data_IF_891330842580
#
_entry.id   IF_891330842580
#
_cell.length_a   1.000
_cell.length_b   1.000
_cell.length_c   1.000
_cell.angle_alpha   90.00
_cell.angle_beta   90.00
_cell.angle_gamma   90.00
#
_symmetry.space_group_name_H-M   'P 1'
#
loop_
_entity.id
_entity.type
_entity.pdbx_description
1 polymer ?
#
# COMPACT_ATOMS: atom_id res chain seq x y z
N UNK A 1 19.57 -40.53 69.58
CA UNK A 1 18.71 -41.68 69.51
C UNK A 1 18.85 -41.53 67.88
N UNK A 2 19.67 -42.52 67.54
CA UNK A 2 19.70 -43.35 66.07
C UNK A 2 18.33 -42.91 64.99
N UNK A 3 18.63 -42.50 63.55
CA UNK A 3 17.70 -43.43 62.26
C UNK A 3 18.77 -42.67 61.54
N UNK A 4 19.25 -43.47 60.53
CA UNK A 4 19.58 -44.32 59.70
C UNK A 4 19.48 -43.28 58.15
N UNK A 5 20.72 -43.97 57.42
CA UNK A 5 21.27 -43.18 55.89
C UNK A 5 20.02 -43.96 55.00
N UNK A 6 20.22 -43.22 53.65
CA UNK A 6 19.54 -43.41 52.77
C UNK A 6 20.59 -42.84 51.46
N UNK A 7 21.51 -43.62 51.03
CA UNK A 7 22.34 -43.37 50.33
C UNK A 7 21.35 -43.44 48.62
N UNK A 8 21.15 -42.70 47.39
CA UNK A 8 21.04 -42.31 46.26
C UNK A 8 21.71 -41.53 45.03
N UNK A 9 22.59 -41.99 44.80
CA UNK A 9 23.27 -41.52 43.17
C UNK A 9 23.03 -40.30 42.72
N UNK A 10 24.41 -39.63 42.61
CA UNK A 10 24.72 -38.33 42.15
C UNK A 10 24.40 -38.83 40.52
N UNK A 11 23.97 -38.30 39.52
CA UNK A 11 24.30 -38.59 37.97
C UNK A 11 24.14 -36.94 37.98
N UNK A 12 25.58 -36.66 37.16
CA UNK A 12 26.39 -35.76 36.56
C UNK A 12 25.97 -35.57 35.34
N UNK A 13 25.59 -34.50 34.45
CA UNK A 13 25.42 -34.61 33.00
C UNK A 13 26.07 -33.43 33.04
N UNK A 14 27.29 -33.45 32.62
CA UNK A 14 28.05 -32.60 31.85
C UNK A 14 28.47 -32.64 30.33
N UNK A 15 27.29 -31.72 29.92
CA UNK A 15 27.36 -31.81 28.13
C UNK A 15 27.98 -30.22 27.65
N UNK A 16 28.68 -30.34 27.20
CA UNK A 16 29.63 -29.08 26.43
C UNK A 16 29.35 -28.60 25.42
N UNK A 17 28.40 -26.86 24.80
CA UNK A 17 28.51 -26.36 23.96
C UNK A 17 28.23 -24.97 24.18
N UNK A 18 29.35 -23.96 24.64
CA UNK A 18 29.39 -22.84 24.45
C UNK A 18 30.45 -22.58 23.45
N UNK A 19 30.49 -22.12 22.18
CA UNK A 19 31.32 -21.59 21.29
C UNK A 19 31.04 -21.16 20.30
N UNK A 20 31.22 -19.79 19.75
CA UNK A 20 31.14 -18.58 18.95
C UNK A 20 29.77 -18.02 18.21
N UNK A 21 29.45 -17.18 18.79
CA UNK A 21 29.08 -15.73 18.25
C UNK A 21 29.13 -15.98 16.65
N UNK A 22 27.75 -16.13 16.18
CA UNK A 22 27.70 -16.26 14.29
C UNK A 22 26.70 -14.83 14.56
N UNK A 23 27.45 -13.99 13.95
CA UNK A 23 26.69 -13.18 13.62
C UNK A 23 26.08 -13.67 12.02
N UNK A 24 25.05 -13.73 12.33
CA UNK A 24 23.76 -14.02 11.09
C UNK A 24 23.74 -13.08 10.40
N UNK A 25 24.38 -12.20 9.64
CA UNK A 25 24.07 -11.85 8.57
C UNK A 25 23.04 -12.22 7.57
N UNK A 26 22.23 -12.30 7.92
CA UNK A 26 20.94 -12.41 6.32
C UNK A 26 20.82 -11.02 6.04
N UNK A 27 21.65 -10.78 4.93
CA UNK A 27 21.66 -9.61 3.99
C UNK A 27 20.60 -10.35 3.46
N UNK A 28 18.99 -10.09 3.18
CA UNK A 28 18.35 -9.64 1.99
C UNK A 28 18.79 -9.08 1.10
N UNK A 29 19.47 -9.96 0.49
CA UNK A 29 19.81 -9.48 -1.20
C UNK A 29 18.18 -9.09 -1.90
N UNK A 30 17.74 -8.23 -1.60
CA UNK A 30 16.85 -7.91 -2.53
C UNK A 30 17.02 -7.55 -3.89
N UNK A 31 16.37 -8.56 -4.58
CA UNK A 31 16.47 -8.83 -5.97
C UNK A 31 16.12 -7.09 -6.44
N UNK A 32 17.73 -6.24 -7.08
CA UNK A 32 17.56 -5.21 -7.83
C UNK A 32 16.95 -5.63 -8.90
N UNK A 33 15.75 -5.41 -9.09
CA UNK A 33 14.62 -5.47 -10.34
C UNK A 33 14.80 -4.21 -11.40
N UNK A 34 16.39 -4.40 -11.44
CA UNK A 34 16.40 -3.41 -12.78
C UNK A 34 15.17 -3.95 -13.71
N UNK A 35 14.07 -3.69 -13.45
CA UNK A 35 12.95 -3.88 -14.26
C UNK A 35 11.80 -2.30 -14.84
N UNK A 36 11.51 -2.20 -16.10
CA UNK A 36 10.77 -0.97 -17.00
C UNK A 36 9.57 -0.61 -15.28
N UNK A 37 9.88 0.54 -15.01
CA UNK A 37 8.85 1.09 -14.42
C UNK A 37 7.18 0.90 -14.75
N UNK A 38 6.46 0.60 -13.98
CA UNK A 38 5.03 0.41 -14.40
C UNK A 38 4.43 1.73 -15.48
N UNK A 39 3.89 1.68 -16.47
CA UNK A 39 3.14 2.92 -17.64
C UNK A 39 2.21 3.24 -16.26
N UNK A 40 1.60 4.26 -16.38
CA UNK A 40 0.17 4.83 -16.26
C UNK A 40 -0.09 5.50 -17.42
N UNK A 41 -1.47 4.92 -17.72
CA UNK A 41 -2.64 5.28 -18.47
C UNK A 41 -3.94 6.21 -18.00
N UNK A 42 -4.61 7.10 -18.69
CA UNK A 42 -5.49 7.72 -18.20
C UNK A 42 -6.92 7.25 -18.14
N UNK A 43 -7.42 7.65 -17.44
CA UNK A 43 -8.70 6.48 -16.78
C UNK A 43 -10.02 6.92 -18.16
N UNK A 44 -9.31 8.02 -18.62
CA UNK A 44 -10.81 8.46 -19.81
C UNK A 44 -10.53 8.05 -20.97
N UNK A 45 -9.59 7.56 -21.45
CA UNK A 45 -8.89 6.94 -22.78
C UNK A 45 -8.18 6.13 -23.36
N UNK A 46 -7.36 5.83 -22.13
CA UNK A 46 -6.30 4.38 -22.09
C UNK A 46 -4.79 5.41 -22.60
N UNK A 47 -4.93 6.55 -22.93
CA UNK A 47 -3.65 7.71 -23.31
C UNK A 47 -2.76 7.57 -22.31
N UNK A 48 -1.22 7.76 -22.89
CA UNK A 48 -0.44 7.75 -21.65
C UNK A 48 -0.73 8.73 -20.58
N UNK A 49 -0.61 8.68 -19.47
CA UNK A 49 -0.47 9.30 -18.18
C UNK A 49 1.03 9.82 -17.53
N UNK A 50 1.80 10.64 -17.89
CA UNK A 50 2.85 11.20 -17.31
C UNK A 50 2.87 11.51 -16.18
N UNK A 51 3.30 10.90 -14.88
CA UNK A 51 3.55 11.21 -13.50
C UNK A 51 5.31 11.24 -13.67
N UNK A 52 5.41 12.64 -13.13
CA UNK A 52 6.81 12.83 -12.32
C UNK A 52 7.74 12.07 -11.34
N UNK A 53 8.94 11.14 -12.04
CA UNK A 53 8.97 10.14 -11.08
C UNK A 53 9.38 11.12 -9.74
N UNK A 54 9.96 11.88 -9.51
CA UNK A 54 10.14 12.62 -8.82
C UNK A 54 9.45 12.79 -7.02
N UNK A 55 7.85 12.55 -7.92
CA UNK A 55 7.10 12.73 -7.12
C UNK A 55 6.58 10.93 -6.03
N UNK A 56 7.16 9.90 -6.68
CA UNK A 56 7.48 8.78 -5.99
C UNK A 56 8.66 9.09 -4.86
N UNK A 57 9.06 9.82 -4.05
CA UNK A 57 9.98 10.03 -3.13
C UNK A 57 10.57 8.65 -1.93
N UNK A 58 8.92 8.11 -1.48
CA UNK A 58 8.93 7.45 -0.53
C UNK A 58 9.41 6.39 -0.84
N UNK A 59 10.00 5.20 0.38
CA UNK A 59 10.68 3.82 -0.33
C UNK A 59 8.92 3.12 -0.85
N UNK A 60 7.43 3.12 -0.36
CA UNK A 60 6.44 2.55 -0.98
C UNK A 60 5.84 3.07 -1.79
N UNK A 61 6.06 4.28 -2.31
CA UNK A 61 5.94 4.69 -3.30
C UNK A 61 6.56 4.58 -4.92
N UNK A 62 8.44 4.08 -4.86
CA UNK A 62 8.73 3.58 -5.36
C UNK A 62 8.69 1.68 -5.35
N UNK A 63 8.58 1.33 -4.46
CA UNK A 63 7.38 -0.15 -4.73
C UNK A 63 6.36 -0.10 -5.89
N UNK A 64 5.94 1.23 -5.51
CA UNK A 64 4.65 0.94 -6.17
C UNK A 64 4.95 1.47 -7.77
N UNK A 65 5.59 1.83 -8.01
CA UNK A 65 6.14 2.82 -9.65
C UNK A 65 6.98 1.33 -9.86
N UNK A 66 7.55 0.38 -9.45
CA UNK A 66 8.53 -0.50 -9.55
C UNK A 66 7.81 -2.01 -10.10
N UNK A 67 6.51 -1.79 -9.39
CA UNK A 67 5.63 -3.24 -9.10
C UNK A 67 4.43 -2.96 -9.53
N UNK A 68 3.67 -1.66 -9.40
CA UNK A 68 2.03 -1.45 -9.21
C UNK A 68 1.52 -2.25 -7.63
N UNK A 69 2.16 -2.54 -7.27
CA UNK A 69 1.70 -3.24 -5.92
C UNK A 69 1.62 -2.15 -4.81
N UNK A 70 0.78 -2.29 -4.09
CA UNK A 70 0.70 -0.68 -2.66
C UNK A 70 0.87 -1.74 -1.84
N UNK A 71 2.63 -1.15 -0.84
CA UNK A 71 2.97 -1.91 0.33
C UNK A 71 1.87 -1.33 1.57
N UNK A 72 1.36 -0.64 1.62
CA UNK A 72 0.38 -0.01 2.35
C UNK A 72 -0.76 -0.96 2.77
N UNK A 73 -1.35 -1.87 2.30
CA UNK A 73 -2.32 -2.63 2.15
C UNK A 73 -2.55 -3.58 3.61
N UNK A 74 -3.06 -3.08 4.09
CA UNK A 74 -3.39 -4.23 5.82
C UNK A 74 -2.53 -3.54 6.64
N UNK A 75 -1.86 -2.36 6.40
CA UNK A 75 -1.27 -1.49 7.36
C UNK A 75 -2.01 -0.08 8.01
N UNK A 76 -2.13 -0.49 9.47
CA UNK A 76 -2.86 0.13 10.44
C UNK A 76 -2.82 2.08 10.67
N UNK A 77 -1.70 2.31 10.34
CA UNK A 77 -1.28 3.49 10.74
C UNK A 77 -1.02 4.08 9.06
N UNK A 78 -1.02 3.53 8.04
CA UNK A 78 -0.98 4.02 6.67
C UNK A 78 -2.68 3.86 6.68
N UNK A 79 -3.68 3.19 7.16
CA UNK A 79 -4.90 3.34 6.72
C UNK A 79 -5.62 4.24 7.55
N UNK A 80 -5.05 4.37 9.20
CA UNK A 80 -5.27 5.59 9.67
C UNK A 80 -5.21 6.98 8.60
N UNK A 81 -4.11 6.89 8.05
CA UNK A 81 -3.68 8.08 7.39
C UNK A 81 -4.42 8.40 6.31
N UNK A 82 -4.71 7.16 5.47
CA UNK A 82 -5.43 7.62 4.27
C UNK A 82 -6.64 7.44 4.59
N UNK A 83 -7.47 7.40 5.79
CA UNK A 83 -8.64 7.54 5.93
C UNK A 83 -8.67 9.77 6.15
N UNK A 84 -7.82 9.73 7.02
CA UNK A 84 -8.05 11.60 7.11
C UNK A 84 -7.38 12.09 5.35
N UNK A 85 -6.82 11.69 4.83
CA UNK A 85 -6.29 12.04 3.32
C UNK A 85 -7.79 12.12 2.56
N UNK A 86 -8.35 10.63 2.77
CA UNK A 86 -9.90 10.85 2.38
C UNK A 86 -10.66 12.00 2.22
N UNK A 87 -10.89 12.27 3.38
CA UNK A 87 -11.66 13.41 4.25
C UNK A 87 -11.10 14.80 4.09
N UNK A 88 -9.79 14.71 4.12
CA UNK A 88 -9.14 16.48 3.58
C UNK A 88 -9.15 16.28 1.92
N UNK A 89 -9.30 15.87 0.97
CA UNK A 89 -9.22 15.82 -0.52
C UNK A 89 -10.82 15.93 -0.98
N UNK A 90 -11.99 15.99 -0.01
CA UNK A 90 -13.36 15.83 -0.03
C UNK A 90 -14.05 15.05 -0.67
N UNK A 91 -13.63 13.83 -0.48
CA UNK A 91 -13.50 12.24 -0.97
C UNK A 91 -14.76 11.56 -0.85
N UNK A 92 -15.27 12.33 1.04
CA UNK A 92 -16.48 12.02 1.48
C UNK A 92 -17.73 12.67 0.63
N UNK A 93 -17.62 13.70 0.09
CA UNK A 93 -18.61 14.21 -0.12
C UNK A 93 -19.28 13.72 -1.84
N UNK A 94 -18.81 13.04 -1.79
CA UNK A 94 -19.28 12.38 -2.98
C UNK A 94 -19.59 10.30 -3.12
N UNK A 95 -18.15 10.07 -2.48
CA UNK A 95 -18.35 8.56 -1.89
C UNK A 95 -18.51 8.31 -0.52
N UNK A 96 -19.12 9.23 0.27
CA UNK A 96 -19.82 9.25 1.43
C UNK A 96 -18.21 8.82 2.79
N UNK A 97 -18.98 8.77 3.84
CA UNK A 97 -17.62 8.51 4.90
C UNK A 97 -17.05 7.82 5.01
N UNK A 98 -17.25 6.49 4.53
CA UNK A 98 -17.11 5.30 4.55
C UNK A 98 -16.82 4.69 2.82
N UNK A 99 -16.51 5.72 2.02
CA UNK A 99 -16.21 4.70 1.22
C UNK A 99 -17.25 4.40 -0.24
N UNK A 100 -18.55 3.89 0.62
CA UNK A 100 -19.62 2.95 0.34
C UNK A 100 -20.61 3.76 -0.98
N UNK A 101 -20.10 4.98 -1.32
CA UNK A 101 -20.73 5.80 -2.73
C UNK A 101 -22.14 6.64 -1.95
N UNK A 102 -22.12 7.73 -2.20
CA UNK A 102 -23.24 8.85 -2.33
C UNK A 102 -23.80 9.38 -3.81
N UNK A 103 -23.55 10.74 -3.91
CA UNK A 103 -23.50 11.27 -5.10
C UNK A 103 -22.46 10.43 -6.05
N UNK A 104 -21.43 10.15 -6.13
CA UNK A 104 -20.47 9.06 -6.47
C UNK A 104 -20.60 7.67 -6.62
N UNK A 105 -20.49 6.75 -7.31
CA UNK A 105 -20.36 5.33 -6.77
C UNK A 105 -19.39 5.03 -5.88
N UNK A 106 -20.08 3.80 -4.95
CA UNK A 106 -19.08 3.24 -3.83
C UNK A 106 -17.63 2.90 -4.21
N UNK A 107 -16.49 2.51 -3.58
CA UNK A 107 -15.10 2.64 -4.26
C UNK A 107 -14.61 1.42 -3.71
N UNK A 108 -15.03 0.65 -2.71
CA UNK A 108 -15.08 -0.62 -1.87
C UNK A 108 -14.95 -1.69 -2.66
N UNK A 109 -15.45 -2.04 -4.17
CA UNK A 109 -15.64 -3.04 -4.87
C UNK A 109 -16.94 -3.60 -4.30
N UNK A 110 -17.08 -5.26 -4.64
CA UNK A 110 -16.21 -5.79 -5.81
C UNK A 110 -17.03 -4.85 -7.05
N UNK A 111 -17.93 -4.31 -7.52
CA UNK A 111 -18.33 -3.62 -8.61
C UNK A 111 -17.58 -2.24 -8.65
N UNK A 112 -16.67 -2.34 -9.47
CA UNK A 112 -16.21 -1.40 -10.41
C UNK A 112 -16.30 -0.45 -11.69
N UNK A 113 -16.99 0.51 -11.49
CA UNK A 113 -17.56 1.56 -12.84
C UNK A 113 -16.21 1.01 -14.05
N UNK A 114 -14.91 0.99 -13.27
CA UNK A 114 -13.93 0.45 -14.23
C UNK A 114 -13.20 0.18 -13.82
N UNK A 115 -12.98 -1.57 -14.70
CA UNK A 115 -12.99 -2.64 -13.97
C UNK A 115 -11.28 -2.72 -13.52
N UNK A 116 -10.33 -1.65 -13.99
CA UNK A 116 -9.14 -1.61 -13.71
C UNK A 116 -8.92 -1.33 -12.28
N UNK A 117 -10.24 0.05 -11.57
CA UNK A 117 -9.79 -0.02 -10.52
C UNK A 117 -9.80 -1.20 -9.17
N UNK A 118 -10.26 -2.42 -10.03
CA UNK A 118 -9.84 -3.73 -8.92
C UNK A 118 -8.15 -4.03 -8.44
N UNK A 119 -7.25 -3.48 -9.13
CA UNK A 119 -6.18 -3.25 -9.28
C UNK A 119 -5.63 -1.84 -8.63
N UNK A 120 -4.67 -2.05 -7.50
CA UNK A 120 -3.49 -0.70 -7.18
C UNK A 120 -3.41 0.43 -8.33
N UNK A 121 -2.85 0.00 -9.07
CA UNK A 121 -2.62 0.90 -10.19
C UNK A 121 -3.74 1.68 -10.76
N UNK A 122 -4.65 0.92 -11.03
CA UNK A 122 -6.18 1.34 -11.92
C UNK A 122 -6.45 2.76 -11.10
N UNK A 123 -7.06 1.66 -9.72
CA UNK A 123 -7.41 3.25 -9.08
C UNK A 123 -6.51 4.02 -8.52
N UNK A 124 -5.30 4.04 -8.45
CA UNK A 124 -4.01 5.39 -8.52
C UNK A 124 -4.62 5.90 -9.62
N UNK A 125 -4.58 5.57 -11.15
CA UNK A 125 -4.89 6.35 -12.34
C UNK A 125 -6.04 6.67 -12.43
N UNK A 126 -7.07 6.58 -11.96
CA UNK A 126 -8.61 6.98 -11.97
C UNK A 126 -8.47 7.84 -10.89
N UNK A 127 -7.75 8.28 -10.27
CA UNK A 127 -8.02 9.27 -8.69
C UNK A 127 -6.59 10.36 -9.41
N UNK A 128 -5.59 10.01 -9.62
CA UNK A 128 -5.06 10.49 -9.79
C UNK A 128 -5.29 11.59 -11.29
N UNK A 129 -5.86 11.31 -12.07
CA UNK A 129 -5.99 11.94 -13.59
C UNK A 129 -7.49 12.59 -13.73
N UNK A 130 -8.62 11.74 -12.47
CA UNK A 130 -9.75 12.28 -12.79
C UNK A 130 -10.60 11.08 -13.94
N UNK A 131 -11.80 11.44 -13.96
CA UNK A 131 -12.37 10.46 -14.97
C UNK A 131 -13.48 11.70 -15.96
N UNK A 132 -14.46 11.02 -16.83
CA UNK A 132 -15.63 11.75 -17.57
C UNK A 132 -16.75 11.56 -16.67
N UNK A 133 -17.10 11.16 -15.33
CA UNK A 133 -17.69 11.08 -14.67
C UNK A 133 -18.04 11.84 -13.67
N UNK A 134 -17.41 13.27 -13.73
CA UNK A 134 -17.59 14.06 -13.09
C UNK A 134 -16.51 14.47 -12.08
N UNK A 135 -15.70 13.52 -11.79
CA UNK A 135 -14.77 13.29 -11.15
C UNK A 135 -13.13 13.89 -11.58
N UNK A 136 -13.14 15.32 -10.79
CA UNK A 136 -11.74 15.70 -11.20
C UNK A 136 -10.39 15.09 -10.59
N UNK A 137 -9.51 15.54 -11.13
CA UNK A 137 -8.02 15.03 -10.61
C UNK A 137 -7.72 14.97 -9.85
N UNK A 138 -7.34 14.55 -8.84
CA UNK A 138 -6.55 14.38 -7.58
C UNK A 138 -5.09 14.66 -7.65
N UNK A 139 -4.18 14.03 -8.65
CA UNK A 139 -2.91 14.22 -8.26
C UNK A 139 -2.51 15.19 -8.41
N UNK A 140 -1.31 15.25 -7.76
CA UNK A 140 -0.22 16.79 -7.49
C UNK A 140 0.20 17.33 -9.19
N UNK A 141 -0.46 18.39 -9.45
CA UNK A 141 -0.17 19.43 -10.19
C UNK A 141 -0.98 18.89 -11.83
N UNK A 142 -2.12 18.68 -11.00
CA UNK A 142 -3.71 18.27 -12.15
C UNK A 142 -4.56 18.45 -11.55
N UNK A 143 -4.55 18.51 -10.08
CA UNK A 143 -6.08 19.15 -9.92
C UNK A 143 -6.23 20.07 -9.52
N UNK A 144 -5.17 21.12 -9.78
CA UNK A 144 -5.73 22.25 -9.77
C UNK A 144 -4.57 23.41 -10.50
N UNK A 145 -5.43 23.61 -11.66
CA UNK A 145 -4.31 23.83 -13.11
C UNK A 145 -3.66 25.39 -12.42
N UNK A 146 -3.83 26.18 -11.55
CA UNK A 146 -3.56 27.30 -11.13
C UNK A 146 -2.43 27.37 -10.13
N UNK A 147 -1.93 26.00 -9.57
CA UNK A 147 -1.06 25.71 -9.13
C UNK A 147 -0.18 24.58 -8.99
N UNK A 148 1.04 24.24 -9.74
CA UNK A 148 1.32 23.25 -9.80
C UNK A 148 1.62 22.12 -8.55
N UNK A 149 1.85 22.54 -7.33
CA UNK A 149 2.23 22.23 -6.25
C UNK A 149 0.84 21.83 -5.11
N UNK A 150 -0.62 21.88 -5.74
CA UNK A 150 -1.19 21.48 -5.10
C UNK A 150 -2.29 19.98 -5.96
N UNK A 151 -2.48 19.34 -5.02
CA UNK A 151 -3.02 18.00 -5.15
C UNK A 151 -2.46 16.92 -4.65
N UNK A 152 -2.92 15.94 -4.45
CA UNK A 152 -2.59 14.19 -3.20
C UNK A 152 -1.19 13.90 -3.93
N UNK A 153 0.04 13.57 -3.18
CA UNK A 153 1.38 13.27 -3.73
C UNK A 153 1.20 11.14 -3.78
N UNK A 154 1.99 10.44 -4.40
CA UNK A 154 1.75 9.28 -4.57
C UNK A 154 1.77 8.53 -3.66
N UNK A 155 2.21 9.11 -1.97
CA UNK A 155 2.29 8.12 -1.20
C UNK A 155 0.96 8.54 -0.34
N UNK A 156 0.44 9.66 -0.29
CA UNK A 156 -1.14 10.05 0.40
C UNK A 156 -1.67 8.99 -0.15
N UNK A 157 -1.89 9.17 -1.91
CA UNK A 157 -2.78 8.25 -2.38
C UNK A 157 -2.61 6.72 -2.50
N UNK A 158 -1.24 6.45 -2.15
CA UNK A 158 -1.04 4.72 -1.67
C UNK A 158 -2.11 4.56 -0.56
N UNK A 159 -2.07 5.12 0.71
CA UNK A 159 -2.43 5.18 1.47
C UNK A 159 -4.34 5.30 1.65
N UNK A 160 -4.37 6.70 1.29
CA UNK A 160 -5.70 6.44 0.82
C UNK A 160 -6.52 5.22 0.01
N UNK A 161 -5.73 4.80 -0.65
CA UNK A 161 -6.15 3.20 -1.74
C UNK A 161 -6.26 2.31 -0.25
N UNK A 162 -5.04 2.16 0.42
CA UNK A 162 -5.09 1.29 1.06
C UNK A 162 -6.24 1.31 2.28
N UNK A 163 -6.65 2.28 2.89
CA UNK A 163 -8.04 2.77 3.44
C UNK A 163 -9.32 1.95 2.19
N UNK A 164 -9.19 2.35 1.52
CA UNK A 164 -10.83 2.11 1.12
C UNK A 164 -10.34 0.46 0.26
N UNK A 165 -9.27 -0.28 0.54
CA UNK A 165 -9.14 -1.69 -0.01
C UNK A 165 -9.75 -2.46 1.72
N UNK A 166 -9.22 -1.22 2.77
CA UNK A 166 -9.45 -2.64 4.15
C UNK A 166 -11.40 -2.88 4.35
N UNK A 167 -11.68 -2.17 3.90
CA UNK A 167 -13.18 -2.51 3.75
C UNK A 167 -13.76 -3.59 3.06
N UNK A 168 -12.88 -4.32 2.65
CA UNK A 168 -13.64 -5.47 1.57
C UNK A 168 -12.39 -6.59 1.27
N UNK A 169 -12.41 -7.34 0.86
CA UNK A 169 -11.32 -8.60 0.99
C UNK A 169 -10.64 -8.73 -0.36
N UNK A 170 -10.56 -7.97 -1.52
CA UNK A 170 -9.83 -7.09 -2.15
C UNK A 170 -8.63 -6.79 -1.89
N UNK A 171 -7.30 -6.80 -2.65
CA UNK A 171 -6.48 -5.87 -2.29
C UNK A 171 -5.88 -5.52 -2.72
N UNK A 172 -6.11 -5.78 -4.31
CA UNK A 172 -6.23 -5.12 -5.33
C UNK A 172 -4.25 -5.31 -5.57
N UNK A 173 -3.54 -6.35 -5.16
CA UNK A 173 -2.04 -6.58 -5.15
C UNK A 173 -2.19 -8.29 -6.29
N UNK A 174 -3.27 -8.84 -6.08
CA UNK A 174 -3.33 -9.67 -6.98
C UNK A 174 -3.09 -10.12 -8.68
N UNK A 175 -3.33 -8.87 -9.27
CA UNK A 175 -3.87 -8.46 -10.15
C UNK A 175 -2.33 -8.39 -11.32
N UNK A 176 -1.31 -7.68 -10.81
CA UNK A 176 -0.10 -7.72 -11.57
C UNK A 176 0.77 -8.83 -11.97
N UNK A 177 -0.11 -8.80 -13.29
CA UNK A 177 0.26 -9.20 -14.47
C UNK A 177 -0.44 -9.73 -15.70
N UNK A 178 -0.06 -8.58 -16.45
CA UNK A 178 -0.78 -8.90 -17.79
C UNK A 178 -0.49 -7.51 -18.67
#
# INVERSE_FOLDING_TARGET
MNRTLGFGLLVLVAGLTACDKQASTTGAAGAAASGETIKFVKTQDGSPLEIKAELFDTPAAKEFLATGKNPYVGKEDAIAQGKKTFQLYSCTQCHGPEAGGQVGPALTGPNYNYAKDATNKGMFETVWNGTNGGMGAKGKGLMDPSDPNNGITPDELLKVIAWIRSHGSLTGNEAVGS
#
